data_IF_607561959861
#
_entry.id   IF_607561959861
#
_cell.length_a   1.000
_cell.length_b   1.000
_cell.length_c   1.000
_cell.angle_alpha   90.00
_cell.angle_beta   90.00
_cell.angle_gamma   90.00
#
_symmetry.space_group_name_H-M   'P 1'
#
loop_
_entity.id
_entity.type
_entity.pdbx_description
1 polymer ?
#
# COMPACT_ATOMS: atom_id res chain seq x y z
N UNK A 1 14.60 3.64 -16.17
CA UNK A 1 14.98 2.87 -14.62
C UNK A 1 14.00 2.01 -14.56
N UNK A 2 13.78 1.31 -13.50
CA UNK A 2 12.97 0.49 -13.06
C UNK A 2 11.73 0.71 -12.31
N UNK A 3 10.90 -0.53 -12.09
CA UNK A 3 9.71 -0.02 -11.45
C UNK A 3 10.08 -1.21 -10.26
N UNK A 4 9.35 -0.53 -8.94
CA UNK A 4 9.52 -1.41 -7.47
C UNK A 4 7.52 -1.30 -7.45
N UNK A 5 7.44 -2.41 -7.46
CA UNK A 5 6.30 -2.46 -6.67
C UNK A 5 6.13 -3.08 -5.03
N UNK A 6 5.58 -2.05 -4.26
CA UNK A 6 5.42 -2.32 -2.27
C UNK A 6 4.26 -2.77 -2.36
N UNK A 7 4.05 -3.68 -1.67
CA UNK A 7 2.52 -3.71 -1.12
C UNK A 7 2.45 -4.29 0.49
N UNK A 8 1.17 -4.04 1.10
CA UNK A 8 0.97 -4.67 2.44
C UNK A 8 -0.24 -5.22 1.85
N UNK A 9 -0.30 -7.33 2.35
CA UNK A 9 -1.26 -7.78 2.42
C UNK A 9 -1.89 -8.04 3.95
N UNK A 10 -2.75 -8.16 4.09
CA UNK A 10 -3.65 -8.77 5.46
C UNK A 10 -3.34 -10.10 5.82
N UNK A 11 -3.56 -10.48 4.76
CA UNK A 11 -2.72 -11.66 4.35
C UNK A 11 -2.27 -12.26 3.66
N UNK A 12 -1.32 -13.71 4.10
CA UNK A 12 -0.37 -14.38 2.75
C UNK A 12 -1.23 -14.40 1.72
N UNK A 13 -0.86 -14.20 0.46
CA UNK A 13 -1.78 -14.73 -0.58
C UNK A 13 -3.08 -14.18 -0.94
N UNK A 14 -3.30 -13.24 -0.19
CA UNK A 14 -4.73 -12.59 -0.44
C UNK A 14 -4.56 -11.52 -1.45
N UNK A 15 -5.91 -11.36 -1.46
CA UNK A 15 -6.21 -10.33 -2.42
C UNK A 15 -5.15 -9.19 -3.23
N UNK A 16 -4.79 -8.63 -2.25
CA UNK A 16 -3.51 -7.58 -2.66
C UNK A 16 -2.58 -7.78 -2.80
N UNK A 17 -1.84 -9.19 -2.61
CA UNK A 17 -0.47 -9.52 -2.32
C UNK A 17 -0.72 -10.62 -3.97
N UNK A 18 -1.60 -11.40 -4.25
CA UNK A 18 -2.31 -11.48 -5.75
C UNK A 18 -1.89 -10.32 -6.44
N UNK A 19 -2.46 -9.90 -6.55
CA UNK A 19 -2.88 -8.19 -7.48
C UNK A 19 -1.28 -7.90 -7.85
N UNK A 20 -0.55 -7.78 -6.58
CA UNK A 20 0.64 -7.07 -6.90
C UNK A 20 1.65 -7.87 -7.50
N UNK A 21 1.73 -9.61 -6.98
CA UNK A 21 2.72 -10.29 -7.68
C UNK A 21 2.59 -10.14 -9.64
N UNK A 22 0.88 -10.12 -9.84
CA UNK A 22 0.45 -10.24 -11.26
C UNK A 22 0.65 -8.71 -11.46
N UNK A 23 0.73 -7.87 -11.05
CA UNK A 23 1.27 -6.58 -11.46
C UNK A 23 2.72 -6.30 -12.13
N UNK A 24 3.72 -6.75 -11.13
CA UNK A 24 4.88 -6.67 -11.37
C UNK A 24 5.10 -7.99 -12.20
N UNK A 25 4.98 -9.09 -12.53
CA UNK A 25 5.14 -10.09 -13.34
C UNK A 25 4.77 -9.02 -14.82
N UNK A 26 3.79 -8.30 -14.93
CA UNK A 26 3.31 -7.43 -16.08
C UNK A 26 3.93 -6.48 -16.09
N UNK A 27 4.00 -5.60 -15.46
CA UNK A 27 5.24 -4.97 -15.44
C UNK A 27 6.84 -4.87 -15.68
N UNK A 28 7.34 -6.18 -15.40
CA UNK A 28 8.64 -6.68 -15.70
C UNK A 28 9.64 -5.80 -14.27
N UNK A 29 8.63 -5.75 -12.79
CA UNK A 29 8.59 -5.05 -12.20
C UNK A 29 9.27 -5.55 -10.92
N UNK A 30 10.30 -4.80 -9.67
CA UNK A 30 10.68 -6.08 -8.54
C UNK A 30 9.40 -5.43 -7.79
N UNK A 31 9.99 -6.95 -6.84
CA UNK A 31 7.91 -7.13 -5.80
C UNK A 31 8.48 -6.81 -4.39
N UNK A 32 8.27 -6.12 -3.50
CA UNK A 32 8.81 -5.87 -1.92
C UNK A 32 7.62 -6.09 -1.50
N UNK A 33 7.57 -6.86 -0.07
CA UNK A 33 6.21 -7.03 0.75
C UNK A 33 6.55 -6.09 1.66
N UNK A 34 5.30 -5.48 2.16
CA UNK A 34 5.63 -4.56 3.54
C UNK A 34 4.90 -5.63 4.99
N UNK A 35 6.05 -6.10 5.43
CA UNK A 35 5.64 -7.24 6.34
C UNK A 35 5.49 -5.94 7.82
N UNK A 36 4.42 -6.42 8.64
CA UNK A 36 4.65 -5.50 9.61
C UNK A 36 5.41 -6.41 10.77
N UNK A 37 6.23 -5.79 11.73
CA UNK A 37 6.60 -6.74 12.57
C UNK A 37 5.82 -7.58 13.48
N UNK A 38 4.63 -6.67 13.53
CA UNK A 38 3.23 -7.83 14.57
C UNK A 38 2.19 -7.97 13.22
N UNK A 39 2.46 -9.45 12.67
CA UNK A 39 0.97 -9.36 11.81
C UNK A 39 -0.29 -9.00 12.36
N UNK A 40 -1.17 -8.51 11.58
CA UNK A 40 -2.36 -8.47 11.67
C UNK A 40 -2.98 -9.70 12.03
N UNK A 41 -4.02 -9.81 13.16
CA UNK A 41 -4.89 -11.18 13.48
C UNK A 41 -6.19 -11.03 12.85
N UNK A 42 -6.82 -11.63 12.77
CA UNK A 42 -8.34 -11.00 12.40
C UNK A 42 -9.43 -10.82 13.74
N UNK A 43 -8.66 -10.71 15.15
CA UNK A 43 -9.48 -9.59 15.88
C UNK A 43 -8.86 -8.77 15.24
N UNK A 44 -7.39 -7.98 15.08
CA UNK A 44 -7.02 -6.40 14.97
C UNK A 44 -7.75 -5.75 13.82
N UNK A 45 -8.14 -6.54 12.88
CA UNK A 45 -8.79 -6.40 11.75
C UNK A 45 -10.50 -6.45 12.38
N UNK A 46 -11.22 -6.49 13.59
CA UNK A 46 -12.30 -6.44 13.87
C UNK A 46 -12.99 -4.98 13.56
N UNK A 47 -13.61 -4.75 12.37
CA UNK A 47 -13.64 -3.26 11.99
C UNK A 47 -14.80 -2.52 13.24
N UNK A 48 -15.53 -3.49 13.96
CA UNK A 48 -16.85 -3.10 14.41
C UNK A 48 -16.31 -3.56 16.06
N UNK A 49 -15.00 -3.90 16.57
CA UNK A 49 -14.82 -3.83 17.68
C UNK A 49 -14.07 -2.28 18.04
N UNK A 50 -14.72 -1.36 18.80
CA UNK A 50 -13.71 -0.09 18.93
C UNK A 50 -12.03 -0.23 19.76
N UNK A 51 -11.86 -1.59 20.61
CA UNK A 51 -10.71 -1.64 20.62
C UNK A 51 -9.63 -2.42 20.04
N UNK A 52 -9.93 -2.73 18.72
CA UNK A 52 -9.27 -3.05 17.97
C UNK A 52 -8.40 -2.60 17.66
N UNK A 53 -7.10 -3.17 16.81
CA UNK A 53 -5.64 -2.80 16.54
C UNK A 53 -6.21 -1.80 15.11
N UNK A 54 -6.90 -2.43 14.20
CA UNK A 54 -7.47 -1.66 13.02
C UNK A 54 -7.89 -0.11 13.37
N UNK A 55 -9.04 -0.01 14.31
CA UNK A 55 -9.56 0.86 14.70
C UNK A 55 -9.10 1.94 15.38
N UNK A 56 -8.02 1.46 16.18
CA UNK A 56 -6.83 2.37 16.98
C UNK A 56 -6.15 3.10 16.08
N UNK A 57 -5.67 2.38 15.45
CA UNK A 57 -5.05 3.26 14.00
C UNK A 57 -5.34 3.80 12.88
N UNK A 58 -6.91 3.66 12.83
CA UNK A 58 -8.00 5.08 12.10
C UNK A 58 -7.98 5.98 13.01
N UNK A 59 -8.46 5.89 14.14
CA UNK A 59 -8.42 7.00 14.96
C UNK A 59 -7.22 7.85 15.37
N UNK A 60 -6.48 7.73 15.18
CA UNK A 60 -4.86 8.06 15.13
C UNK A 60 -4.04 7.56 14.30
N UNK A 61 -4.11 8.87 13.04
CA UNK A 61 -3.02 8.75 11.76
C UNK A 61 -1.99 8.40 11.89
N UNK A 62 -1.21 9.03 13.05
CA UNK A 62 -0.19 9.38 13.49
C UNK A 62 0.91 8.32 13.82
N UNK A 63 -0.12 6.85 14.07
CA UNK A 63 0.75 5.78 14.93
C UNK A 63 0.89 5.21 13.44
N UNK A 64 2.74 4.64 13.57
CA UNK A 64 3.36 4.17 12.48
C UNK A 64 4.00 2.69 13.04
N UNK A 65 3.14 1.55 12.97
CA UNK A 65 3.56 0.21 13.22
C UNK A 65 4.67 -0.48 12.73
N UNK A 66 5.57 -0.75 13.13
CA UNK A 66 6.96 -1.32 13.01
C UNK A 66 6.79 -1.91 11.81
N UNK A 67 7.75 -2.52 10.30
CA UNK A 67 8.17 -3.09 9.82
C UNK A 67 9.04 -4.16 9.94
N UNK A 68 9.09 -5.38 9.05
CA UNK A 68 10.52 -5.96 9.33
C UNK A 68 10.88 -5.50 7.65
N UNK A 69 10.32 -5.36 6.85
CA UNK A 69 11.04 -4.80 5.43
C UNK A 69 11.68 -3.37 5.60
N UNK A 70 13.10 -3.52 5.82
CA UNK A 70 14.01 -2.42 6.24
C UNK A 70 13.81 -1.39 5.06
N UNK A 71 14.96 -0.59 4.87
CA UNK A 71 14.44 0.22 3.17
C UNK A 71 15.51 -0.25 2.25
N UNK A 72 14.86 -0.07 0.93
CA UNK A 72 15.03 -0.58 0.02
C UNK A 72 15.85 0.51 -0.70
N UNK A 73 17.08 -0.37 -1.29
CA UNK A 73 17.86 0.74 -2.35
C UNK A 73 16.98 1.31 -4.15
N UNK A 74 16.06 2.52 -3.25
CA UNK A 74 14.93 3.38 -4.14
C UNK A 74 16.02 3.69 -5.31
N UNK A 75 17.29 3.82 -5.38
CA UNK A 75 18.24 4.63 -6.55
C UNK A 75 17.94 4.04 -7.73
N UNK A 76 17.42 2.87 -7.91
CA UNK A 76 17.48 2.03 -8.93
C UNK A 76 15.85 2.20 -9.56
N UNK A 77 14.77 2.78 -9.01
CA UNK A 77 13.42 2.98 -9.42
C UNK A 77 13.43 4.22 -9.46
N UNK A 78 12.73 4.49 -11.09
CA UNK A 78 11.77 6.07 -10.69
C UNK A 78 10.56 5.70 -11.05
N UNK A 79 9.74 4.58 -10.71
CA UNK A 79 9.02 4.56 -10.35
C UNK A 79 7.97 3.61 -9.60
N UNK A 80 7.68 3.70 -8.38
CA UNK A 80 6.94 3.26 -7.43
C UNK A 80 5.22 2.95 -7.97
N UNK A 81 4.73 1.65 -8.04
CA UNK A 81 3.05 0.89 -7.80
C UNK A 81 3.13 0.60 -6.11
N UNK A 82 2.46 1.45 -5.56
CA UNK A 82 1.95 1.31 -3.83
C UNK A 82 0.82 0.82 -3.94
N UNK A 83 0.79 -0.92 -3.20
CA UNK A 83 -0.54 -1.48 -3.12
C UNK A 83 -0.70 -1.75 -2.05
N UNK A 84 -2.30 -1.65 -1.35
CA UNK A 84 -2.87 -2.42 -0.08
C UNK A 84 -4.30 -2.10 -0.22
N UNK A 85 -5.10 -3.03 0.67
CA UNK A 85 -6.43 -3.14 0.71
C UNK A 85 -6.92 -1.78 1.85
N UNK A 86 -8.42 -1.06 1.40
CA UNK A 86 -8.10 0.23 1.50
C UNK A 86 -9.28 -0.44 3.10
N UNK A 87 -8.60 0.25 4.33
CA UNK A 87 -9.17 0.09 5.37
C UNK A 87 -9.74 1.46 5.81
N UNK A 88 -11.04 1.80 6.26
CA UNK A 88 -11.47 2.83 6.94
C UNK A 88 -11.77 4.24 5.89
N UNK A 89 -11.61 3.61 4.45
CA UNK A 89 -11.34 4.37 3.58
C UNK A 89 -10.29 5.27 2.71
N UNK A 90 -8.70 4.86 3.73
CA UNK A 90 -7.72 4.89 3.59
C UNK A 90 -6.82 3.89 3.28
N UNK A 91 -5.70 4.17 3.18
CA UNK A 91 -4.32 3.40 3.49
C UNK A 91 -4.17 2.90 4.55
N UNK A 92 -3.59 1.71 5.30
CA UNK A 92 -3.34 0.97 6.43
C UNK A 92 -2.20 1.87 6.71
N UNK A 93 -1.94 2.58 8.44
CA UNK A 93 -1.07 2.96 8.44
C UNK A 93 0.46 2.46 8.24
N UNK A 94 0.81 1.25 8.62
CA UNK A 94 1.81 0.29 7.98
C UNK A 94 2.17 0.62 6.58
N UNK A 95 1.21 1.01 5.95
CA UNK A 95 1.68 1.70 4.19
C UNK A 95 2.33 2.69 4.60
N UNK A 96 2.21 4.09 5.20
CA UNK A 96 3.04 5.16 5.54
C UNK A 96 4.09 4.88 6.07
N UNK A 97 3.94 3.65 6.95
CA UNK A 97 5.58 3.32 7.80
C UNK A 97 6.56 3.37 6.78
N UNK A 98 6.33 2.16 5.21
CA UNK A 98 7.20 2.09 4.61
C UNK A 98 7.40 3.55 3.75
N UNK A 99 6.37 4.18 3.50
CA UNK A 99 6.55 5.64 2.19
C UNK A 99 7.37 6.20 3.42
N UNK A 100 7.20 6.82 5.06
CA UNK A 100 8.46 7.43 6.00
C UNK A 100 9.81 6.81 5.93
N UNK A 101 10.12 5.80 5.36
CA UNK A 101 10.98 5.03 5.75
C UNK A 101 11.98 5.01 4.48
N UNK A 102 11.15 5.75 3.49
CA UNK A 102 12.41 5.58 2.45
C UNK A 102 11.20 7.06 1.07
N UNK A 103 13.09 7.73 0.83
CA UNK A 103 12.25 9.01 0.26
C UNK A 103 11.95 8.74 -1.29
N UNK A 104 10.58 8.90 -1.56
CA UNK A 104 10.23 8.82 -2.86
C UNK A 104 9.56 10.02 -4.05
N UNK A 105 10.34 11.30 -3.32
CA UNK A 105 10.08 12.27 -3.93
C UNK A 105 11.00 12.38 -5.20
N UNK A 106 10.68 13.07 -6.26
CA UNK A 106 11.43 13.19 -7.92
C UNK A 106 10.65 12.02 -8.33
N UNK A 107 9.91 10.89 -7.76
CA UNK A 107 10.07 9.58 -8.66
C UNK A 107 8.01 9.51 -8.86
N UNK A 108 7.82 8.64 -9.92
CA UNK A 108 6.55 8.44 -10.21
C UNK A 108 5.77 7.48 -8.89
N UNK A 109 4.65 8.02 -8.47
CA UNK A 109 4.09 7.33 -7.77
C UNK A 109 2.50 6.69 -8.02
N UNK A 110 2.48 5.22 -8.40
CA UNK A 110 1.12 4.86 -8.92
C UNK A 110 0.58 4.21 -7.48
N UNK A 111 -0.99 4.26 -7.05
CA UNK A 111 -1.28 3.66 -5.95
C UNK A 111 -2.52 2.56 -6.68
N UNK A 112 -2.33 1.42 -6.40
CA UNK A 112 -3.55 0.40 -6.34
C UNK A 112 -3.78 -0.25 -5.07
N UNK A 113 -5.43 -0.84 -5.03
CA UNK A 113 -5.94 -1.17 -3.95
C UNK A 113 -6.97 -1.94 -4.38
N UNK A 114 -7.60 -2.84 -2.99
CA UNK A 114 -8.17 -4.06 -3.28
C UNK A 114 -9.07 -3.58 -2.10
N UNK A 115 -10.56 -3.49 -2.32
CA UNK A 115 -11.64 -3.23 -1.16
C UNK A 115 -13.17 -4.23 -1.39
N UNK A 116 -13.52 -4.15 -0.28
CA UNK A 116 -14.81 -5.12 -0.38
C UNK A 116 -16.20 -4.09 -1.07
N UNK A 117 -15.78 -2.96 -1.36
CA UNK A 117 -16.62 -1.72 -2.37
C UNK A 117 -16.26 -0.06 -2.01
N UNK A 118 -15.11 -0.08 -1.48
CA UNK A 118 -14.72 1.54 -1.24
C UNK A 118 -13.98 1.61 -2.41
N UNK A 119 -14.04 2.59 -3.08
CA UNK A 119 -13.54 3.67 -4.33
C UNK A 119 -12.11 3.77 -3.91
N UNK A 120 -10.88 4.42 -4.81
CA UNK A 120 -9.62 4.38 -4.24
C UNK A 120 -9.14 6.20 -4.12
N UNK A 121 -10.57 7.04 -4.57
CA UNK A 121 -10.20 8.21 -4.40
C UNK A 121 -10.07 8.88 -2.90
N UNK A 122 -10.41 8.36 -2.13
CA UNK A 122 -10.04 8.80 -0.27
C UNK A 122 -8.90 8.46 -0.12
N UNK A 123 -8.54 7.14 -0.55
CA UNK A 123 -7.13 6.35 0.21
C UNK A 123 -6.01 7.69 -0.90
N UNK A 124 -5.98 7.65 -2.26
CA UNK A 124 -5.36 8.52 -3.21
C UNK A 124 -5.20 10.27 -2.57
N UNK A 125 -6.44 10.41 -1.96
CA UNK A 125 -6.22 12.51 -1.68
C UNK A 125 -5.65 12.55 -0.02
N UNK A 126 -5.27 11.08 0.81
CA UNK A 126 -5.28 11.32 2.01
C UNK A 126 -3.55 11.13 1.54
N UNK A 127 -3.22 10.01 0.93
CA UNK A 127 -1.59 10.19 0.83
C UNK A 127 -0.99 11.46 0.16
N UNK A 128 -1.86 12.34 -0.75
CA UNK A 128 -1.29 13.33 -1.34
C UNK A 128 -1.33 14.59 0.03
N UNK A 129 -2.34 14.17 0.71
CA UNK A 129 -2.62 15.29 1.79
C UNK A 129 -1.50 14.82 2.65
N UNK A 130 -0.44 13.75 2.49
CA UNK A 130 0.14 13.52 3.75
C UNK A 130 1.51 13.68 3.34
N UNK A 131 1.88 13.45 2.23
CA UNK A 131 2.95 13.31 1.52
C UNK A 131 2.82 14.47 0.42
N UNK A 132 2.77 15.36 0.42
CA UNK A 132 2.70 16.46 -0.74
C UNK A 132 3.95 16.36 -1.68
N UNK A 133 5.31 15.92 -1.22
CA UNK A 133 5.91 15.74 -2.03
C UNK A 133 6.63 14.90 -3.26
N UNK A 134 5.33 13.75 -2.66
CA UNK A 134 4.99 12.62 -3.65
C UNK A 134 4.32 13.38 -4.71
N UNK A 135 4.86 12.47 -5.98
CA UNK A 135 4.33 12.48 -7.09
C UNK A 135 3.27 11.71 -7.59
N UNK A 136 2.29 11.90 -6.93
CA UNK A 136 0.88 10.96 -7.14
C UNK A 136 0.26 10.57 -8.38
N UNK A 137 0.93 10.08 -9.69
CA UNK A 137 0.32 10.12 -11.10
C UNK A 137 -1.04 10.07 -11.09
N UNK A 138 -1.80 8.40 -10.45
CA UNK A 138 -2.74 8.03 -10.52
C UNK A 138 -3.15 6.73 -9.59
N UNK A 139 -4.31 6.47 -9.48
CA UNK A 139 -4.77 5.26 -8.75
C UNK A 139 -6.10 4.17 -8.92
N UNK A 140 -5.82 2.96 -8.88
CA UNK A 140 -6.91 1.90 -9.50
C UNK A 140 -6.62 1.18 -8.72
N UNK A 141 -8.30 0.89 -8.91
CA UNK A 141 -8.47 -0.71 -7.88
C UNK A 141 -8.18 -1.91 -8.77
N UNK A 142 -7.43 -2.80 -7.84
CA UNK A 142 -7.40 -4.15 -8.17
C UNK A 142 -8.20 -5.26 -7.92
N UNK A 143 -9.55 -5.23 -7.51
CA UNK A 143 -10.36 -5.55 -7.16
C UNK A 143 -10.63 -6.91 -8.30
N UNK A 144 -10.37 -8.15 -7.70
CA UNK A 144 -10.59 -9.51 -8.42
C UNK A 144 -9.61 -9.86 -9.49
N UNK A 145 -8.28 -9.13 -9.35
CA UNK A 145 -6.63 -9.20 -10.16
C UNK A 145 -6.28 -8.50 -10.98
N UNK A 146 -5.06 -8.62 -11.35
CA UNK A 146 -4.77 -7.70 -12.81
C UNK A 146 -4.56 -8.41 -13.61
N UNK A 147 -5.03 -8.00 -14.71
CA UNK A 147 -4.82 -8.36 -16.50
C UNK A 147 -3.67 -7.21 -16.61
N UNK A 148 -2.37 -7.93 -17.40
CA UNK A 148 -1.59 -6.50 -17.63
C UNK A 148 -0.81 -5.59 -16.53
N UNK A 149 -0.20 -4.66 -17.05
CA UNK A 149 0.54 -3.53 -16.37
C UNK A 149 -1.14 -2.55 -16.73
N UNK A 150 -1.97 -2.33 -15.38
CA UNK A 150 -2.69 -1.06 -15.54
C UNK A 150 -2.49 0.06 -15.10
N UNK A 151 -0.98 0.36 -14.98
CA UNK A 151 -0.43 2.26 -15.30
C UNK A 151 -0.04 2.34 -16.47
N UNK A 152 0.42 1.01 -17.32
CA UNK A 152 0.79 1.06 -18.53
C UNK A 152 0.60 2.56 -19.72
#
# INVERSE_FOLDING_TARGET
MATLVAYFSSTKNGNTARAAASLAKAAGAALVSIDPKKPYTAADMDWRDPNSRSTKEKNDPSIRPEITTASVDITKYDKLYIGFPIWWGVAPNVVKTFLDANDFSGKQVYVFATSGGTGISAAVSDLKRTYPKLDIVKGKMANGGVSGDIFA
#
